data_IF_546894640418
#
_entry.id   IF_546894640418
#
_cell.length_a   1.000
_cell.length_b   1.000
_cell.length_c   1.000
_cell.angle_alpha   90.00
_cell.angle_beta   90.00
_cell.angle_gamma   90.00
#
_symmetry.space_group_name_H-M   'P 1'
#
loop_
_entity.id
_entity.type
_entity.pdbx_description
1 polymer ?
#
# COMPACT_ATOMS: atom_id res chain seq x y z
N UNK A 1 -2.88 19.91 4.75
CA UNK A 1 -1.09 18.85 4.81
C UNK A 1 -0.60 19.57 4.24
N UNK A 2 -0.39 20.99 4.77
CA UNK A 2 0.68 22.24 4.76
C UNK A 2 0.84 22.20 5.31
N UNK A 3 2.74 22.07 6.18
CA UNK A 3 3.19 23.06 6.88
C UNK A 3 4.49 21.82 7.30
N UNK A 4 5.86 22.39 6.90
CA UNK A 4 6.58 21.22 7.56
C UNK A 4 6.85 21.40 8.94
N UNK A 5 6.24 20.54 9.39
CA UNK A 5 5.80 20.00 11.03
C UNK A 5 6.93 18.83 10.94
N UNK A 6 7.60 19.21 12.38
CA UNK A 6 8.97 17.60 12.21
C UNK A 6 8.21 16.39 12.40
N UNK A 7 8.77 15.50 11.48
CA UNK A 7 8.17 14.33 11.55
C UNK A 7 7.88 14.18 12.67
N UNK A 8 6.21 13.41 12.92
CA UNK A 8 5.76 13.20 13.90
C UNK A 8 5.75 11.68 14.75
N UNK A 9 7.14 10.81 13.89
CA UNK A 9 7.37 9.81 14.41
C UNK A 9 8.78 9.49 13.63
N UNK A 10 9.54 9.10 14.25
CA UNK A 10 10.57 8.39 13.94
C UNK A 10 10.86 7.21 13.72
N UNK A 11 11.08 6.45 12.50
CA UNK A 11 11.17 5.06 12.69
C UNK A 11 11.95 4.25 13.56
N UNK A 12 11.51 2.93 14.03
CA UNK A 12 12.78 2.29 14.93
C UNK A 12 13.42 1.32 14.05
N UNK A 13 15.13 1.14 14.28
CA UNK A 13 16.00 0.53 13.89
C UNK A 13 15.13 -0.88 13.90
N UNK A 14 15.18 -1.92 13.09
CA UNK A 14 14.73 -3.56 13.18
C UNK A 14 14.97 -4.19 14.05
N UNK A 15 16.21 -3.93 15.07
CA UNK A 15 16.74 -4.43 16.32
C UNK A 15 15.94 -4.08 17.48
N UNK A 16 15.94 -3.03 17.30
CA UNK A 16 14.68 -2.37 18.72
C UNK A 16 13.06 -2.86 18.37
N UNK A 17 12.79 -3.08 17.30
CA UNK A 17 10.91 -3.11 17.38
C UNK A 17 10.87 -4.42 18.32
N UNK A 18 9.71 -3.76 18.67
CA UNK A 18 9.42 -5.10 20.20
C UNK A 18 8.71 -6.55 19.14
N UNK A 19 7.73 -6.32 17.99
CA UNK A 19 7.23 -7.13 17.50
C UNK A 19 7.56 -7.74 16.53
N UNK A 20 7.13 -9.10 16.05
CA UNK A 20 7.42 -9.99 14.47
C UNK A 20 6.35 -8.89 13.66
N UNK A 21 5.12 -9.18 14.07
CA UNK A 21 4.30 -8.44 13.10
C UNK A 21 3.32 -7.50 13.88
N UNK A 22 2.29 -6.82 13.34
CA UNK A 22 1.19 -6.09 14.13
C UNK A 22 -0.20 -6.48 13.36
N UNK A 23 -1.15 -5.79 13.69
CA UNK A 23 -2.70 -5.87 13.24
C UNK A 23 -3.28 -4.78 14.50
N UNK A 24 -3.03 -3.68 13.80
CA UNK A 24 -4.10 -2.62 14.47
C UNK A 24 -5.58 -2.41 13.41
N UNK A 25 -6.40 -3.12 14.30
CA UNK A 25 -7.69 -2.42 13.17
C UNK A 25 -8.62 -3.61 14.13
N UNK A 26 -9.53 -3.61 13.97
CA UNK A 26 -11.39 -3.92 14.10
C UNK A 26 -11.42 -5.25 13.82
N UNK A 27 -12.28 -6.24 14.35
CA UNK A 27 -12.74 -7.60 13.74
C UNK A 27 -13.36 -7.30 12.94
N UNK A 28 -14.65 -6.46 12.95
CA UNK A 28 -15.66 -5.86 12.02
C UNK A 28 -16.41 -7.25 11.06
N UNK A 29 -16.55 -8.20 12.09
CA UNK A 29 -16.89 -9.75 11.98
C UNK A 29 -16.16 -10.40 10.67
N UNK A 30 -15.29 -9.81 10.09
CA UNK A 30 -14.40 -10.49 9.17
C UNK A 30 -13.59 -11.56 9.48
N UNK A 31 -13.65 -12.34 8.64
CA UNK A 31 -13.04 -13.89 8.84
C UNK A 31 -11.38 -13.74 8.63
N UNK A 32 -10.65 -12.94 7.94
CA UNK A 32 -9.34 -12.78 8.36
C UNK A 32 -8.68 -11.90 9.39
N UNK A 33 -9.84 -10.96 10.12
CA UNK A 33 -9.33 -10.02 10.84
C UNK A 33 -9.69 -10.78 12.26
N UNK A 34 -10.49 -11.63 12.29
CA UNK A 34 -10.96 -12.84 13.47
C UNK A 34 -9.91 -13.83 13.74
N UNK A 35 -9.11 -14.08 12.49
CA UNK A 35 -7.96 -14.98 13.18
C UNK A 35 -7.17 -14.39 12.95
N UNK A 36 -6.68 -13.18 13.07
CA UNK A 36 -5.34 -12.32 13.44
C UNK A 36 -5.54 -12.39 14.60
N UNK A 37 -7.25 -11.94 15.71
CA UNK A 37 -7.12 -11.29 16.87
C UNK A 37 -6.78 -12.59 17.38
N UNK A 38 -7.07 -14.04 16.82
CA UNK A 38 -7.16 -14.94 17.93
C UNK A 38 -5.76 -15.75 17.43
N UNK A 39 -5.30 -15.57 16.62
CA UNK A 39 -3.64 -15.73 15.87
C UNK A 39 -2.80 -14.50 17.13
N UNK A 40 -2.98 -13.47 17.57
CA UNK A 40 -2.67 -12.70 18.92
C UNK A 40 -2.94 -13.20 19.88
N UNK A 41 -3.43 -13.70 20.21
CA UNK A 41 -3.70 -14.42 21.82
C UNK A 41 -3.08 -15.34 21.93
N UNK A 42 -2.64 -16.62 20.88
CA UNK A 42 -1.71 -17.38 20.59
C UNK A 42 -0.33 -17.08 20.72
N UNK A 43 0.03 -16.26 20.34
CA UNK A 43 1.64 -15.75 19.99
C UNK A 43 1.86 -14.21 20.17
N UNK A 44 1.13 -13.97 21.34
CA UNK A 44 1.17 -12.35 22.18
C UNK A 44 2.62 -11.77 21.91
N UNK A 45 3.36 -12.34 22.15
CA UNK A 45 5.28 -12.02 21.94
C UNK A 45 5.41 -11.62 20.82
N UNK A 46 4.43 -12.32 19.33
CA UNK A 46 5.27 -12.18 18.22
C UNK A 46 4.01 -11.23 17.45
N UNK A 47 3.47 -11.21 18.12
CA UNK A 47 1.87 -11.01 16.99
C UNK A 47 1.30 -9.64 17.85
N UNK A 48 1.36 -8.02 17.61
CA UNK A 48 0.78 -6.86 18.07
C UNK A 48 -0.34 -6.74 17.74
N UNK A 49 -1.95 -7.06 18.53
CA UNK A 49 -3.13 -6.92 17.97
C UNK A 49 -4.02 -5.95 18.79
N UNK A 50 -4.08 -5.08 19.40
CA UNK A 50 -4.79 -4.23 20.49
C UNK A 50 -5.89 -4.25 20.10
N UNK A 51 -7.19 -3.99 20.78
CA UNK A 51 -8.13 -3.48 20.92
C UNK A 51 -8.48 -2.30 20.17
N UNK A 52 -8.54 -1.48 19.71
CA UNK A 52 -9.23 -0.54 18.78
C UNK A 52 -10.03 0.11 19.02
N UNK A 53 -10.16 1.29 20.13
CA UNK A 53 -11.48 2.14 20.23
C UNK A 53 -11.77 3.34 19.60
N UNK A 54 -12.90 3.72 19.34
CA UNK A 54 -13.25 4.89 18.53
C UNK A 54 -13.56 6.36 19.35
N UNK A 55 -14.09 5.86 20.73
CA UNK A 55 -14.18 6.83 21.66
C UNK A 55 -13.77 6.28 23.09
N UNK A 56 -13.73 7.21 23.99
CA UNK A 56 -13.56 6.55 25.46
C UNK A 56 -11.76 7.33 25.55
N UNK A 57 -11.72 6.65 26.81
CA UNK A 57 -10.06 6.94 27.53
C UNK A 57 -9.18 5.59 27.02
N UNK A 58 -9.78 4.52 26.49
CA UNK A 58 -8.62 3.98 25.49
C UNK A 58 -8.64 3.71 24.28
N UNK A 59 -8.88 5.25 23.42
CA UNK A 59 -8.76 5.59 22.06
C UNK A 59 -7.28 5.57 22.13
N UNK A 60 -6.31 5.31 21.51
CA UNK A 60 -5.48 4.93 20.87
C UNK A 60 -5.42 6.97 20.12
N UNK A 61 -4.50 7.50 20.59
CA UNK A 61 -3.82 9.15 19.99
C UNK A 61 -3.31 8.70 18.97
N UNK A 62 -2.93 9.78 18.19
CA UNK A 62 -2.39 9.35 16.64
C UNK A 62 -0.89 9.01 16.58
N UNK A 63 -0.33 9.87 17.75
CA UNK A 63 1.10 9.84 17.94
C UNK A 63 1.16 8.28 18.74
N UNK A 64 0.18 7.39 19.44
CA UNK A 64 0.51 6.26 20.24
C UNK A 64 0.42 5.38 18.74
N UNK A 65 -1.09 5.57 18.36
CA UNK A 65 -1.04 4.60 16.69
C UNK A 65 -0.11 4.81 16.19
N UNK A 66 1.04 5.52 15.83
CA UNK A 66 2.12 5.23 15.14
C UNK A 66 3.31 4.84 15.65
N UNK A 67 3.22 4.76 16.91
CA UNK A 67 4.18 4.09 17.61
C UNK A 67 4.13 2.73 17.84
N UNK A 68 3.38 2.00 17.62
CA UNK A 68 2.48 0.67 17.81
C UNK A 68 2.66 0.50 16.46
N UNK A 69 2.61 1.46 15.42
CA UNK A 69 2.90 0.50 13.82
C UNK A 69 3.76 0.18 13.51
N UNK A 70 4.80 1.20 13.93
CA UNK A 70 6.18 1.29 13.95
C UNK A 70 7.09 0.25 14.78
N UNK A 71 6.44 -0.33 15.56
CA UNK A 71 7.28 -1.52 16.78
C UNK A 71 6.80 -2.65 16.53
N UNK A 72 7.03 -2.73 14.99
CA UNK A 72 6.60 -4.18 14.69
C UNK A 72 7.35 -4.12 13.15
N UNK A 73 7.90 -5.50 12.75
CA UNK A 73 9.17 -5.65 11.73
C UNK A 73 7.84 -5.77 10.55
N UNK A 74 6.85 -6.07 10.47
CA UNK A 74 5.85 -6.25 9.26
C UNK A 74 4.70 -5.98 10.21
N UNK A 75 3.74 -5.50 9.18
CA UNK A 75 2.54 -4.39 9.14
C UNK A 75 0.94 -5.54 8.52
N UNK A 76 0.25 -5.80 9.42
CA UNK A 76 -0.37 -7.05 8.26
C UNK A 76 -1.94 -6.13 7.98
N UNK A 77 -2.14 -6.39 6.85
CA UNK A 77 -3.01 -5.53 5.95
C UNK A 77 -3.90 -6.45 5.58
N UNK A 78 -4.94 -6.81 6.50
CA UNK A 78 -6.11 -7.78 5.58
C UNK A 78 -7.16 -6.66 5.25
N UNK A 79 -7.72 -7.11 4.44
CA UNK A 79 -9.18 -6.67 3.54
C UNK A 79 -10.33 -5.97 4.87
N UNK A 80 -10.57 -4.79 4.19
CA UNK A 80 -11.56 -4.21 5.18
C UNK A 80 -13.04 -4.27 4.40
N UNK A 81 -13.44 -2.86 4.49
CA UNK A 81 -14.48 -2.63 3.85
C UNK A 81 -15.15 -1.73 1.98
N UNK A 82 -13.23 -1.12 2.37
CA UNK A 82 -13.07 -1.04 1.07
C UNK A 82 -11.40 -1.60 0.78
N UNK A 83 -11.33 -1.90 -0.41
CA UNK A 83 -10.21 -2.36 -1.27
C UNK A 83 -9.03 -1.56 -0.85
N UNK A 84 -9.44 -0.15 0.09
CA UNK A 84 -8.30 0.67 0.29
C UNK A 84 -7.79 0.66 2.18
N UNK A 85 -7.13 -0.29 2.36
CA UNK A 85 -7.21 -0.21 3.61
C UNK A 85 -5.82 0.87 4.27
N UNK A 86 -6.03 1.49 4.78
CA UNK A 86 -5.19 2.85 5.10
C UNK A 86 -3.86 2.37 5.94
N UNK A 87 -3.99 1.47 6.61
CA UNK A 87 -2.60 1.14 7.04
C UNK A 87 -1.63 1.00 6.15
N UNK A 88 -2.28 0.04 4.59
CA UNK A 88 -1.15 -0.40 4.25
C UNK A 88 -0.05 0.53 3.85
N UNK A 89 -0.84 2.06 3.22
CA UNK A 89 -0.29 2.95 2.91
C UNK A 89 0.48 3.65 3.93
N UNK A 90 -0.06 3.79 5.17
CA UNK A 90 1.07 4.12 6.40
C UNK A 90 1.90 3.31 7.12
N UNK A 91 1.84 2.18 6.52
CA UNK A 91 3.06 1.36 7.01
C UNK A 91 3.87 1.90 6.34
N UNK A 92 4.19 2.22 5.19
CA UNK A 92 5.46 2.50 4.25
C UNK A 92 6.05 4.33 5.01
N UNK A 93 5.27 4.88 6.44
CA UNK A 93 5.39 6.08 6.64
C UNK A 93 6.64 5.51 7.82
N UNK A 94 5.75 4.65 8.66
CA UNK A 94 6.34 3.99 9.59
C UNK A 94 7.69 2.83 9.53
N UNK A 95 7.99 2.88 8.24
CA UNK A 95 9.14 1.38 7.87
C UNK A 95 8.91 0.23 8.38
N UNK A 96 7.25 -0.39 8.59
CA UNK A 96 6.83 -1.38 8.47
C UNK A 96 6.92 -2.22 7.35
N UNK A 97 7.18 -3.11 7.00
CA UNK A 97 6.93 -3.96 6.17
C UNK A 97 5.56 -4.21 5.70
N UNK A 98 4.48 -3.71 4.29
CA UNK A 98 3.22 -4.27 4.85
C UNK A 98 3.24 -5.40 4.13
N UNK A 99 2.42 -6.20 4.90
CA UNK A 99 1.84 -7.84 4.49
C UNK A 99 0.07 -7.51 3.89
N UNK A 100 0.25 -7.80 2.83
CA UNK A 100 -1.12 -7.60 2.40
C UNK A 100 -1.98 -9.35 2.42
N UNK A 101 -3.05 -9.20 3.17
CA UNK A 101 -3.90 -10.39 3.48
C UNK A 101 -5.31 -10.32 2.56
N UNK A 102 -5.14 -9.82 1.26
CA UNK A 102 -6.65 -9.86 0.38
C UNK A 102 -6.21 -10.67 -0.63
N UNK A 103 -6.49 -11.56 -1.50
CA UNK A 103 -6.35 -12.47 -2.61
C UNK A 103 -6.75 -10.98 -3.71
N UNK A 104 -7.58 -10.87 -3.37
CA UNK A 104 -8.26 -9.45 -4.99
C UNK A 104 -8.29 -8.64 -4.65
N UNK A 105 -7.48 -7.66 -3.88
CA UNK A 105 -6.67 -6.52 -3.74
C UNK A 105 -6.20 -5.78 -5.31
N UNK A 106 -6.75 -4.72 -5.74
CA UNK A 106 -6.25 -4.03 -6.50
C UNK A 106 -5.09 -2.60 -5.94
N UNK A 107 -4.52 -2.72 -6.51
CA UNK A 107 -3.01 -1.57 -5.49
C UNK A 107 -3.07 -0.17 -6.93
N UNK A 108 -3.05 0.82 -5.98
CA UNK A 108 -2.54 2.21 -6.74
C UNK A 108 -1.29 2.21 -8.16
N UNK A 109 -1.22 2.21 -8.94
CA UNK A 109 -0.39 2.18 -9.59
C UNK A 109 0.11 1.32 -10.11
N UNK A 110 -0.17 -0.20 -10.13
CA UNK A 110 0.58 -1.22 -10.45
C UNK A 110 1.38 -1.47 -11.43
N UNK A 111 1.25 -0.38 -12.59
CA UNK A 111 2.07 -0.40 -13.71
C UNK A 111 3.06 0.56 -13.65
N UNK A 112 3.41 0.91 -12.35
CA UNK A 112 4.59 1.93 -12.31
C UNK A 112 5.29 1.42 -11.38
N UNK A 113 4.14 0.79 -10.06
CA UNK A 113 5.33 0.34 -9.21
C UNK A 113 4.96 -0.87 -8.92
N UNK A 114 6.36 -1.63 -8.86
CA UNK A 114 6.41 -3.15 -8.47
C UNK A 114 6.15 -3.59 -7.15
N UNK A 115 4.51 -3.76 -6.76
CA UNK A 115 4.43 -4.29 -5.44
C UNK A 115 5.35 -5.85 -4.94
N UNK A 116 5.83 -6.64 -5.42
CA UNK A 116 6.58 -7.66 -4.87
C UNK A 116 8.25 -7.18 -4.81
N UNK A 117 8.30 -6.07 -5.00
CA UNK A 117 9.47 -5.70 -4.49
C UNK A 117 9.84 -4.73 -3.03
N UNK A 118 8.27 -4.08 -2.44
CA UNK A 118 8.08 -3.31 -1.49
C UNK A 118 6.85 -3.72 -0.54
N UNK A 119 6.39 -4.71 -0.91
CA UNK A 119 5.24 -5.40 0.15
C UNK A 119 5.67 -7.54 0.03
N UNK A 120 4.71 -8.30 0.49
CA UNK A 120 4.61 -8.88 0.81
C UNK A 120 3.34 -9.66 0.58
N UNK A 121 2.79 -10.05 -0.54
CA UNK A 121 1.17 -10.68 -0.30
C UNK A 121 0.90 -12.29 -0.10
N UNK A 122 0.05 -12.54 1.10
CA UNK A 122 -0.27 -14.13 1.61
C UNK A 122 -1.66 -14.54 1.12
N UNK A 123 -1.40 -15.89 1.08
CA UNK A 123 -3.03 -16.11 1.49
C UNK A 123 -3.70 -15.61 2.30
N UNK A 124 -5.01 -15.29 1.83
CA UNK A 124 -6.21 -14.66 2.59
C UNK A 124 -6.81 -15.92 3.47
N UNK A 125 -6.61 -16.80 2.97
CA UNK A 125 -7.28 -17.96 3.57
C UNK A 125 -6.22 -18.94 4.29
N UNK A 126 -4.83 -18.27 4.09
CA UNK A 126 -4.11 -19.12 4.91
C UNK A 126 -3.37 -18.30 6.25
N UNK A 127 -4.46 -17.53 7.12
CA UNK A 127 -3.82 -16.90 8.45
C UNK A 127 -3.83 -18.15 9.82
N UNK A 128 -2.51 -18.38 10.24
CA UNK A 128 -2.34 -19.20 10.85
C UNK A 128 -1.17 -18.84 11.10
N UNK A 129 -0.28 -20.13 12.06
CA UNK A 129 1.21 -19.95 12.57
C UNK A 129 1.93 -20.19 11.58
N UNK A 130 1.57 -20.82 10.55
CA UNK A 130 2.62 -20.50 8.97
C UNK A 130 3.14 -19.34 8.28
N UNK A 131 2.13 -18.48 8.60
CA UNK A 131 2.50 -17.18 8.29
C UNK A 131 3.72 -16.34 8.99
N UNK A 132 3.62 -16.69 10.79
CA UNK A 132 4.38 -15.90 11.70
C UNK A 132 5.77 -16.64 11.34
N UNK A 133 5.33 -17.63 10.65
CA UNK A 133 6.73 -18.77 10.95
C UNK A 133 7.63 -18.39 9.26
N UNK A 134 6.96 -18.62 8.13
CA UNK A 134 7.02 -17.60 7.07
C UNK A 134 8.08 -16.24 7.62
N UNK A 135 7.26 -15.25 8.09
CA UNK A 135 7.89 -13.89 8.38
C UNK A 135 8.93 -14.07 9.14
N UNK A 136 9.13 -14.51 10.04
CA UNK A 136 10.36 -14.92 11.34
C UNK A 136 11.47 -15.94 10.09
N UNK A 137 11.21 -16.16 9.35
CA UNK A 137 12.32 -17.18 8.71
C UNK A 137 13.17 -15.80 7.36
N UNK A 138 12.18 -14.74 7.14
CA UNK A 138 12.92 -13.76 6.53
C UNK A 138 13.82 -13.24 6.98
N UNK A 139 15.06 -13.14 6.44
CA UNK A 139 16.18 -12.30 6.96
C UNK A 139 16.28 -10.98 7.29
N UNK A 140 16.68 -9.95 8.24
CA UNK A 140 16.71 -8.47 8.55
C UNK A 140 17.12 -7.90 7.44
N UNK A 141 18.32 -7.98 7.05
CA UNK A 141 18.54 -7.74 5.85
C UNK A 141 17.87 -7.63 4.60
N UNK A 142 17.19 -8.56 4.00
CA UNK A 142 16.22 -8.44 3.35
C UNK A 142 14.72 -7.80 3.50
N UNK A 143 14.40 -7.28 5.08
CA UNK A 143 13.38 -6.49 5.32
C UNK A 143 13.62 -5.35 5.16
N UNK A 144 15.34 -4.96 5.47
CA UNK A 144 15.31 -3.63 5.03
C UNK A 144 15.72 -3.19 3.96
N UNK A 145 16.05 -3.82 2.68
CA UNK A 145 15.66 -3.62 0.91
C UNK A 145 14.72 -3.50 1.32
N UNK A 146 13.71 -4.33 1.63
CA UNK A 146 12.17 -4.06 1.24
C UNK A 146 11.69 -2.75 1.60
N UNK A 147 12.23 -2.66 3.33
CA UNK A 147 11.86 -0.88 3.48
C UNK A 147 12.53 0.28 2.98
N UNK A 148 14.12 0.09 2.00
CA UNK A 148 14.70 0.93 1.76
C UNK A 148 13.83 1.23 0.25
N UNK A 149 13.17 0.28 -0.32
CA UNK A 149 12.64 0.46 -1.81
C UNK A 149 11.07 0.99 -1.58
N UNK A 150 10.40 0.65 -0.29
CA UNK A 150 9.26 1.05 0.03
C UNK A 150 9.59 3.29 0.56
N UNK A 151 10.86 3.21 0.88
CA UNK A 151 10.66 4.67 1.42
C UNK A 151 11.09 5.21 -0.15
N UNK A 152 11.57 4.98 -1.21
CA UNK A 152 11.53 5.69 -3.00
C UNK A 152 10.38 6.28 -3.17
N UNK A 153 9.12 5.04 -2.54
CA UNK A 153 8.02 5.70 -3.94
C UNK A 153 6.96 6.13 -2.50
N UNK A 154 7.21 5.93 -1.14
CA UNK A 154 6.36 6.62 -0.65
C UNK A 154 5.52 7.85 -0.71
N UNK A 155 6.35 8.22 -1.02
CA UNK A 155 6.35 9.74 -1.61
C UNK A 155 4.97 10.26 -2.94
N UNK A 156 5.03 8.69 -3.40
CA UNK A 156 3.54 8.76 -4.07
C UNK A 156 2.42 8.30 -3.34
N UNK A 157 1.94 8.17 -2.47
CA UNK A 157 0.60 7.93 -1.10
C UNK A 157 0.21 10.08 -0.93
N UNK A 158 1.22 10.43 -1.24
CA UNK A 158 1.09 11.97 -0.99
C UNK A 158 0.88 12.88 -2.07
N UNK A 159 -0.45 14.19 -1.98
CA UNK A 159 -0.72 14.90 -2.60
C UNK A 159 0.68 15.75 -2.19
N UNK A 160 1.58 15.68 -2.60
CA UNK A 160 2.30 17.29 -2.15
C UNK A 160 2.51 18.64 -3.18
N UNK A 161 2.93 19.16 -3.04
CA UNK A 161 2.92 20.40 -4.15
C UNK A 161 4.09 20.37 -5.22
N UNK A 162 3.33 21.07 -6.46
CA UNK A 162 3.89 20.74 -8.00
C UNK A 162 5.30 20.69 -7.87
N UNK A 163 6.26 21.06 -6.70
CA UNK A 163 7.32 21.63 -6.89
C UNK A 163 7.78 20.54 -5.96
N UNK A 164 7.38 19.79 -5.32
CA UNK A 164 8.22 18.77 -4.98
C UNK A 164 8.92 17.51 -6.40
N UNK A 165 9.92 17.30 -6.55
CA UNK A 165 10.07 16.22 -7.45
C UNK A 165 8.83 14.54 -7.11
N UNK A 166 8.47 14.41 -6.09
CA UNK A 166 7.52 13.24 -6.00
C UNK A 166 6.15 13.36 -5.27
N UNK A 167 5.34 13.27 -6.24
CA UNK A 167 3.49 13.46 -5.59
C UNK A 167 3.00 12.16 -6.23
N UNK A 168 1.45 11.82 -5.84
CA UNK A 168 1.17 11.60 -6.11
C UNK A 168 0.22 11.73 -7.54
N UNK A 169 0.40 13.32 -7.44
CA UNK A 169 0.06 13.56 -9.20
C UNK A 169 0.94 13.09 -10.88
N UNK A 170 2.20 12.78 -10.10
CA UNK A 170 3.45 12.26 -10.98
C UNK A 170 3.47 10.90 -10.93
N UNK A 171 2.39 10.01 -10.02
CA UNK A 171 2.48 8.46 -10.08
C UNK A 171 1.35 8.47 -11.00
N UNK A 172 -0.01 9.17 -10.99
CA UNK A 172 -0.61 9.38 -11.50
C UNK A 172 -0.52 9.90 -13.23
N UNK A 173 0.19 10.67 -13.42
CA UNK A 173 0.91 11.12 -14.62
C UNK A 173 1.17 9.91 -15.60
N UNK A 174 2.05 9.09 -14.52
CA UNK A 174 2.84 8.05 -15.21
C UNK A 174 1.82 6.65 -15.72
N UNK A 175 1.34 6.41 -14.79
CA UNK A 175 0.24 5.18 -14.79
C UNK A 175 -0.43 5.80 -16.32
N UNK A 176 -1.53 7.33 -16.35
CA UNK A 176 -1.84 7.51 -17.64
C UNK A 176 -0.79 7.38 -19.09
N UNK A 177 0.56 8.04 -18.37
CA UNK A 177 1.68 7.87 -19.66
C UNK A 177 1.70 6.42 -20.26
N UNK A 178 1.83 5.10 -19.20
CA UNK A 178 2.01 4.11 -20.00
C UNK A 178 0.63 3.42 -20.34
N UNK A 179 -0.49 4.09 -20.38
CA UNK A 179 -2.13 3.77 -20.19
C UNK A 179 -1.73 3.88 -22.47
N UNK A 180 -1.28 5.16 -21.99
CA UNK A 180 -2.00 5.73 -23.54
C UNK A 180 -0.71 5.20 -24.35
N UNK A 181 0.60 4.78 -24.05
CA UNK A 181 1.69 3.81 -24.83
C UNK A 181 1.06 2.64 -25.10
N UNK A 182 0.62 1.85 -24.16
CA UNK A 182 -0.48 0.57 -24.84
C UNK A 182 -1.43 1.06 -25.59
N UNK A 183 -1.69 2.41 -25.60
CA UNK A 183 -2.56 2.47 -26.68
C UNK A 183 -2.47 3.16 -28.26
N UNK A 184 -1.01 3.29 -28.25
CA UNK A 184 -0.27 3.24 -29.39
C UNK A 184 0.12 2.10 -29.65
N UNK A 185 0.56 1.03 -29.28
CA UNK A 185 0.91 -0.49 -29.56
C UNK A 185 -0.52 -1.17 -29.84
N UNK A 186 -1.68 -0.69 -30.03
CA UNK A 186 -2.94 -1.39 -30.25
C UNK A 186 -3.45 -1.75 -31.54
N UNK A 187 -3.70 -2.66 -31.78
CA UNK A 187 -4.55 -3.36 -33.02
C UNK A 187 -5.90 -2.03 -33.48
N UNK A 188 -5.81 -1.37 -32.24
CA UNK A 188 -7.05 -0.58 -32.79
C UNK A 188 -6.45 0.89 -33.06
N UNK A 189 -5.32 1.12 -33.08
CA UNK A 189 -5.06 2.34 -33.33
C UNK A 189 -4.23 2.40 -34.45
N UNK A 190 -4.16 3.09 -35.19
CA UNK A 190 -3.08 3.47 -36.48
C UNK A 190 -2.56 5.42 -37.22
N UNK A 191 -1.53 4.53 -37.75
CA UNK A 191 -1.07 6.32 -38.07
C UNK A 191 -1.03 6.45 -39.50
N UNK A 192 -1.40 7.74 -40.10
CA UNK A 192 -1.25 7.77 -40.88
C UNK A 192 -0.26 8.52 -41.34
N UNK A 193 -0.12 8.67 -43.23
CA UNK A 193 1.42 9.56 -43.51
C UNK A 193 1.00 11.12 -43.11
N UNK A 194 -0.17 11.63 -43.02
CA UNK A 194 0.16 13.11 -42.73
C UNK A 194 0.58 13.32 -41.15
N UNK A 195 0.84 12.32 -40.24
CA UNK A 195 0.66 12.17 -38.78
C UNK A 195 -0.38 12.46 -38.04
N UNK A 196 -1.80 12.00 -38.54
CA UNK A 196 -2.89 11.75 -38.03
C UNK A 196 -2.55 10.43 -37.17
N UNK A 197 -3.10 10.51 -35.73
CA UNK A 197 -3.52 9.20 -35.35
C UNK A 197 -5.40 8.78 -35.45
N UNK A 198 -5.51 7.91 -35.65
CA UNK A 198 -7.11 7.31 -36.20
C UNK A 198 -6.89 5.74 -35.06
N UNK A 199 -8.63 5.56 -35.07
CA UNK A 199 -8.90 4.33 -34.47
C UNK A 199 -9.00 3.51 -35.98
N UNK A 200 -9.77 2.46 -35.70
CA UNK A 200 -9.84 1.10 -37.26
C UNK A 200 -10.97 1.55 -38.16
N UNK A 201 -12.13 2.42 -37.43
CA UNK A 201 -13.14 3.02 -38.08
C UNK A 201 -12.04 4.45 -38.65
N UNK A 202 -11.50 4.36 -39.12
CA UNK A 202 -10.35 5.96 -39.39
C UNK A 202 -10.88 6.88 -38.21
N UNK A 203 -12.05 7.17 -37.38
CA UNK A 203 -11.84 8.37 -36.75
C UNK A 203 -10.46 9.19 -36.11
N UNK A 204 -10.22 10.39 -36.41
CA UNK A 204 -9.33 11.15 -35.61
C UNK A 204 -9.40 10.77 -34.15
N UNK A 205 -7.75 11.02 -33.35
CA UNK A 205 -7.71 10.76 -32.16
C UNK A 205 -8.53 11.90 -31.46
N UNK A 206 -8.41 13.26 -31.30
CA UNK A 206 -9.26 14.21 -31.41
C UNK A 206 -10.87 14.20 -31.47
N UNK A 207 -11.12 13.55 -32.34
CA UNK A 207 -12.60 13.11 -32.26
C UNK A 207 -13.33 11.89 -31.70
N UNK A 208 -12.43 11.42 -31.07
CA UNK A 208 -13.02 10.34 -30.32
C UNK A 208 -13.63 10.49 -28.31
N UNK A 209 -14.64 9.89 -28.64
CA UNK A 209 -15.71 9.92 -27.20
C UNK A 209 -13.94 9.19 -26.33
N UNK A 210 -14.15 10.42 -24.99
CA UNK A 210 -13.18 9.50 -24.32
C UNK A 210 -14.54 8.74 -23.66
N UNK A 211 -13.80 7.48 -23.22
CA UNK A 211 -14.61 6.33 -22.61
C UNK A 211 -15.40 6.84 -21.14
N UNK A 212 -14.74 7.89 -20.86
CA UNK A 212 -15.36 9.08 -19.43
C UNK A 212 -15.77 10.00 -19.63
N UNK A 213 -16.40 11.17 -20.12
CA UNK A 213 -17.00 12.25 -20.53
C UNK A 213 -16.05 13.46 -19.11
N UNK A 214 -15.10 13.56 -19.26
CA UNK A 214 -14.61 14.92 -18.37
C UNK A 214 -15.65 15.60 -18.12
N UNK A 215 -15.49 16.06 -16.67
CA UNK A 215 -16.81 16.94 -15.82
C UNK A 215 -16.59 18.45 -16.55
#
# INVERSE_FOLDING_TARGET
MTKTRATVFQPLPLSKRKYLANYLGRAQKKVGRLKLIELAKQYPDKLECPELQFSGPNKLGRVEYFQHLGNSKFCLAPRGESSWTLRFYESFFVECVPVILSDQVELPFQNVIDYTEISIKWPSQSIGPELLDYLASIPDEVIEQIIGRGRQVRCLWVYAPDSEPCSTMRALMWELQRKVRQFHQSAETFWLHNGSVVNRNLVEFAKWKPPMPLP
#
